data_IF_818733726393
#
_entry.id   IF_818733726393
#
_cell.length_a   1.000
_cell.length_b   1.000
_cell.length_c   1.000
_cell.angle_alpha   90.00
_cell.angle_beta   90.00
_cell.angle_gamma   90.00
#
_symmetry.space_group_name_H-M   'P 1'
#
loop_
_entity.id
_entity.type
_entity.pdbx_description
1 polymer ?
#
# COMPACT_ATOMS: atom_id res chain seq x y z
N UNK A 1 29.95 4.29 2.74
CA UNK A 1 29.81 5.27 1.91
C UNK A 1 30.28 6.23 1.98
N UNK A 2 30.99 6.43 0.94
CA UNK A 2 31.73 7.82 0.95
C UNK A 2 31.14 8.93 1.34
N UNK A 3 29.51 9.12 0.27
CA UNK A 3 28.95 9.96 0.66
C UNK A 3 28.46 10.46 1.91
N UNK A 4 27.65 9.65 2.16
CA UNK A 4 27.45 9.61 3.79
C UNK A 4 28.53 9.92 5.24
N UNK A 5 29.49 9.57 4.84
CA UNK A 5 30.52 9.97 5.78
C UNK A 5 30.98 11.52 5.45
N UNK A 6 30.99 12.08 3.61
CA UNK A 6 31.04 13.61 3.91
C UNK A 6 30.25 14.16 3.95
N UNK A 7 28.58 13.97 3.91
CA UNK A 7 28.01 14.52 5.03
C UNK A 7 27.71 14.74 6.08
N UNK A 8 28.11 13.43 6.44
CA UNK A 8 28.39 13.38 8.63
C UNK A 8 29.45 14.41 8.81
N UNK A 9 30.62 14.78 8.47
CA UNK A 9 31.56 15.78 8.11
C UNK A 9 31.18 17.15 7.94
N UNK A 10 29.58 17.34 7.79
CA UNK A 10 29.52 18.61 7.31
C UNK A 10 29.54 19.57 5.99
N UNK A 11 30.33 17.78 4.88
CA UNK A 11 30.85 18.36 3.67
C UNK A 11 29.74 18.74 3.18
N UNK A 12 29.68 19.34 1.27
CA UNK A 12 28.68 19.42 0.74
C UNK A 12 28.81 18.14 -0.52
N UNK A 13 27.84 17.57 -0.62
CA UNK A 13 28.73 16.38 -2.18
C UNK A 13 27.90 17.13 -2.90
N UNK A 14 28.74 16.77 -4.41
CA UNK A 14 28.22 17.43 -5.54
C UNK A 14 27.86 15.89 -6.19
N UNK A 15 27.02 15.67 -7.44
CA UNK A 15 27.30 14.54 -8.02
C UNK A 15 26.51 15.03 -9.43
N UNK A 16 26.53 14.22 -10.67
CA UNK A 16 25.43 14.30 -11.84
C UNK A 16 24.07 14.24 -11.58
N UNK A 17 23.14 13.86 -10.15
CA UNK A 17 22.06 13.94 -9.76
C UNK A 17 21.96 15.25 -9.08
N UNK A 18 22.70 15.92 -8.60
CA UNK A 18 22.80 17.35 -7.97
C UNK A 18 23.62 17.14 -6.48
N UNK A 19 23.03 18.42 -5.94
CA UNK A 19 23.73 18.48 -4.80
C UNK A 19 22.88 18.31 -3.26
N UNK A 20 24.10 17.83 -2.39
CA UNK A 20 23.45 17.39 -1.44
C UNK A 20 24.34 18.50 -0.34
N UNK A 21 23.71 18.81 0.91
CA UNK A 21 23.93 19.26 1.89
C UNK A 21 23.51 19.30 3.28
N UNK A 22 23.75 19.51 4.54
CA UNK A 22 23.38 19.62 5.67
C UNK A 22 22.70 21.17 5.97
N UNK A 23 21.57 21.04 6.24
CA UNK A 23 21.14 22.61 6.88
C UNK A 23 20.49 21.97 8.31
N UNK A 24 20.85 22.69 9.02
CA UNK A 24 20.08 22.93 10.30
C UNK A 24 18.63 23.84 10.40
N UNK A 25 17.63 23.12 10.90
CA UNK A 25 16.31 23.93 10.98
C UNK A 25 16.13 24.07 12.24
N UNK A 26 15.50 25.29 12.89
CA UNK A 26 15.33 26.09 14.25
C UNK A 26 15.45 27.61 14.44
N UNK A 27 14.82 27.79 15.16
CA UNK A 27 15.52 29.02 16.01
C UNK A 27 16.70 29.37 16.22
N UNK A 28 17.11 30.51 16.11
CA UNK A 28 19.06 31.14 16.52
C UNK A 28 18.74 32.37 17.26
N UNK A 29 19.19 32.35 18.18
CA UNK A 29 18.66 34.08 19.23
C UNK A 29 20.01 34.85 18.49
N UNK A 30 20.85 35.19 17.54
CA UNK A 30 21.59 35.77 17.03
C UNK A 30 23.02 35.57 17.47
N UNK A 31 23.16 34.88 19.03
CA UNK A 31 24.50 34.72 18.99
C UNK A 31 25.04 33.23 18.57
N UNK A 32 26.33 33.15 18.43
CA UNK A 32 26.78 31.77 18.45
C UNK A 32 26.23 31.05 19.46
N UNK A 33 25.22 30.15 19.06
CA UNK A 33 23.79 28.70 19.83
C UNK A 33 24.38 27.76 19.32
N UNK A 34 24.69 27.23 20.74
CA UNK A 34 24.75 26.05 20.27
C UNK A 34 23.97 24.93 20.14
N UNK A 35 24.24 24.12 19.38
CA UNK A 35 22.78 23.26 18.59
C UNK A 35 22.01 22.28 19.78
N UNK A 36 20.88 22.47 19.87
CA UNK A 36 20.16 21.69 20.61
C UNK A 36 19.22 21.26 20.18
N UNK A 37 19.43 20.14 20.04
CA UNK A 37 18.67 19.01 19.77
C UNK A 37 16.94 18.85 19.70
N UNK A 38 16.85 19.84 20.77
CA UNK A 38 15.09 19.91 21.36
C UNK A 38 14.34 21.02 20.64
N UNK A 39 15.36 21.46 19.86
CA UNK A 39 14.99 23.09 18.93
C UNK A 39 15.24 23.39 17.52
N UNK A 40 16.55 22.30 17.00
CA UNK A 40 17.36 22.33 16.38
C UNK A 40 17.37 21.21 15.74
N UNK A 41 17.00 21.10 14.30
CA UNK A 41 16.73 19.84 13.68
C UNK A 41 17.83 20.03 12.53
N UNK A 42 18.90 18.30 12.51
CA UNK A 42 19.55 18.59 11.05
C UNK A 42 18.66 17.83 10.37
N UNK A 43 18.93 18.43 8.74
CA UNK A 43 18.18 17.85 7.56
C UNK A 43 19.15 17.65 6.77
N UNK A 44 18.94 16.96 5.69
CA UNK A 44 19.62 17.22 4.38
C UNK A 44 18.60 17.52 3.23
N UNK A 45 19.40 18.62 2.72
CA UNK A 45 18.75 19.27 1.75
C UNK A 45 19.09 18.88 0.48
N UNK A 46 18.84 18.60 -0.68
CA UNK A 46 19.06 18.32 -2.09
C UNK A 46 18.30 19.03 -2.75
N UNK A 47 19.59 19.68 -3.84
CA UNK A 47 19.18 20.71 -5.32
C UNK A 47 19.68 19.61 -6.26
N UNK A 48 18.50 19.18 -6.80
CA UNK A 48 18.57 18.85 -8.45
C UNK A 48 19.16 19.38 -9.42
N UNK A 49 20.11 18.62 -10.18
CA UNK A 49 21.17 19.35 -11.44
C UNK A 49 20.38 19.52 -12.62
N UNK A 50 20.64 20.66 -13.17
CA UNK A 50 20.45 20.80 -14.06
C UNK A 50 19.95 19.56 -15.05
N UNK A 51 20.85 18.56 -15.75
CA UNK A 51 20.82 17.70 -16.28
C UNK A 51 19.74 17.13 -15.60
N UNK A 52 19.65 16.72 -14.44
CA UNK A 52 18.60 15.90 -14.02
C UNK A 52 17.06 16.36 -14.45
N UNK A 53 17.09 17.73 -14.02
CA UNK A 53 15.95 18.27 -14.48
C UNK A 53 15.51 18.28 -15.74
N UNK A 54 16.41 18.70 -16.53
CA UNK A 54 16.25 18.07 -18.28
C UNK A 54 15.61 16.82 -18.40
N UNK A 55 16.14 15.84 -17.97
CA UNK A 55 15.64 14.45 -17.86
C UNK A 55 14.53 14.28 -17.46
N UNK A 56 13.91 14.78 -16.52
CA UNK A 56 12.47 14.91 -16.21
C UNK A 56 11.30 15.66 -16.71
N UNK A 57 11.79 16.53 -17.27
CA UNK A 57 10.82 17.14 -18.00
C UNK A 57 10.60 16.56 -19.48
N UNK A 58 10.97 15.33 -20.25
CA UNK A 58 10.35 13.97 -20.91
C UNK A 58 10.14 13.31 -20.57
N UNK A 59 9.89 12.87 -19.07
CA UNK A 59 9.06 12.03 -18.20
C UNK A 59 7.62 12.09 -18.82
N UNK A 60 6.75 11.16 -19.59
CA UNK A 60 4.92 11.09 -19.51
C UNK A 60 4.56 10.82 -18.33
N UNK A 61 4.46 11.23 -17.44
CA UNK A 61 3.54 11.32 -15.81
C UNK A 61 2.43 10.80 -16.48
N UNK A 62 2.04 9.29 -16.99
CA UNK A 62 0.60 9.06 -17.29
C UNK A 62 0.07 9.48 -16.34
N UNK A 63 -1.17 10.28 -16.34
CA UNK A 63 -2.09 10.54 -15.32
C UNK A 63 -2.95 9.40 -14.24
N UNK A 64 -2.96 8.12 -15.50
CA UNK A 64 -4.03 7.19 -14.80
C UNK A 64 -3.10 6.43 -14.06
N UNK A 65 -1.53 6.40 -13.99
CA UNK A 65 -0.93 5.76 -12.98
C UNK A 65 -1.12 6.80 -11.99
N UNK A 66 -0.88 7.80 -11.58
CA UNK A 66 -0.88 8.48 -10.50
C UNK A 66 -2.65 9.24 -9.49
N UNK A 67 -3.06 8.25 -10.07
CA UNK A 67 -4.57 8.40 -9.58
C UNK A 67 -4.41 7.59 -8.01
N UNK A 68 -3.99 8.47 -6.47
CA UNK A 68 -3.70 7.81 -5.43
C UNK A 68 -5.32 7.10 -4.70
N UNK A 69 -5.42 5.71 -5.42
CA UNK A 69 -6.53 4.95 -5.01
C UNK A 69 -6.03 3.95 -4.07
N UNK A 70 -7.21 3.31 -3.70
CA UNK A 70 -6.48 2.24 -2.76
C UNK A 70 -5.68 1.13 -4.00
N UNK A 71 -4.27 0.25 -3.30
CA UNK A 71 -4.02 -0.55 -3.44
C UNK A 71 -3.89 -1.50 -2.65
N UNK A 72 -4.29 -3.08 -3.32
CA UNK A 72 -4.20 -4.38 -2.15
C UNK A 72 -2.52 -4.71 -2.55
N UNK A 73 -2.04 -5.36 -1.38
CA UNK A 73 -0.76 -5.58 -1.24
C UNK A 73 -0.60 -7.32 -1.01
N UNK A 74 -1.92 -7.53 -0.35
CA UNK A 74 -1.84 -8.91 -0.32
C UNK A 74 -3.15 -9.21 0.68
N UNK A 75 -3.65 -10.27 0.60
CA UNK A 75 -4.92 -11.11 1.43
C UNK A 75 -3.92 -12.01 1.99
N UNK A 76 -4.52 -12.16 3.23
CA UNK A 76 -4.45 -13.54 4.18
C UNK A 76 -5.72 -13.82 4.98
N UNK A 77 -5.65 -15.36 4.67
CA UNK A 77 -6.57 -16.07 5.24
C UNK A 77 -6.42 -16.36 6.83
N UNK A 78 -7.15 -15.87 7.70
CA UNK A 78 -6.54 -15.80 9.04
C UNK A 78 -7.35 -17.52 9.53
N UNK A 79 -7.74 -18.49 8.86
CA UNK A 79 -8.49 -20.00 9.16
C UNK A 79 -7.04 -20.71 9.03
N UNK A 80 -6.32 -20.49 7.56
CA UNK A 80 -5.13 -21.36 7.26
C UNK A 80 -3.86 -20.87 7.01
N UNK A 81 -3.94 -18.98 7.27
CA UNK A 81 -2.51 -18.40 6.96
C UNK A 81 -1.98 -18.44 5.68
N UNK A 82 -2.49 -18.72 4.84
CA UNK A 82 -1.86 -18.46 3.19
C UNK A 82 -2.56 -17.08 2.96
N UNK A 83 -1.45 -16.75 2.15
CA UNK A 83 -1.29 -15.96 1.83
C UNK A 83 -1.69 -15.54 0.27
N UNK A 84 -2.37 -14.61 -0.48
CA UNK A 84 -2.95 -14.53 -1.92
C UNK A 84 -3.02 -15.85 -2.51
N UNK A 85 -3.64 -16.90 -2.09
CA UNK A 85 -4.02 -18.42 -2.71
C UNK A 85 -5.45 -18.58 -2.32
N UNK A 86 -5.62 -19.44 -1.25
CA UNK A 86 -6.62 -19.83 -0.94
C UNK A 86 -7.73 -19.13 0.47
N UNK A 87 -9.06 -19.16 0.30
CA UNK A 87 -9.55 -18.36 0.78
C UNK A 87 -10.48 -19.25 1.43
N UNK A 88 -11.02 -18.95 3.01
CA UNK A 88 -12.23 -20.06 3.02
C UNK A 88 -13.36 -18.80 3.76
N UNK A 89 -14.65 -19.43 3.01
CA UNK A 89 -15.99 -18.62 3.15
C UNK A 89 -16.40 -18.63 4.26
N UNK A 90 -17.46 -17.46 4.44
CA UNK A 90 -17.46 -17.10 6.35
C UNK A 90 -16.21 -16.77 6.98
N UNK A 91 -15.01 -17.17 6.84
CA UNK A 91 -13.91 -16.99 7.57
C UNK A 91 -12.87 -15.75 7.89
N UNK A 92 -12.44 -15.06 8.92
CA UNK A 92 -11.76 -13.69 8.98
C UNK A 92 -10.61 -13.58 7.94
N UNK A 93 -10.54 -12.40 6.84
CA UNK A 93 -9.35 -12.48 6.01
C UNK A 93 -8.53 -11.03 6.87
N UNK A 94 -7.36 -10.71 6.61
CA UNK A 94 -6.62 -9.39 6.57
C UNK A 94 -6.18 -9.34 4.97
N UNK A 95 -6.81 -7.81 4.61
CA UNK A 95 -6.16 -7.12 3.42
C UNK A 95 -4.91 -6.34 4.26
N UNK A 96 -3.97 -6.37 3.47
CA UNK A 96 -2.86 -5.63 3.63
C UNK A 96 -2.91 -4.83 2.31
N UNK A 97 -2.16 -3.25 2.43
CA UNK A 97 -2.32 -2.32 1.21
C UNK A 97 -1.51 -0.78 1.71
N UNK A 98 -2.59 -0.69 0.82
CA UNK A 98 -2.20 1.71 0.94
C UNK A 98 -3.48 2.39 0.17
N UNK A 99 -3.75 3.42 1.05
CA UNK A 99 -5.42 4.12 0.66
C UNK A 99 -6.39 3.18 1.09
N UNK A 100 -6.21 2.11 1.56
CA UNK A 100 -7.41 0.82 1.78
C UNK A 100 -8.76 1.59 2.08
N UNK A 101 -8.95 3.10 3.12
CA UNK A 101 -9.73 3.08 3.76
C UNK A 101 -10.92 2.91 3.25
N UNK A 102 -11.70 2.49 3.39
CA UNK A 102 -13.55 2.28 2.63
C UNK A 102 -14.06 3.61 3.49
N UNK A 103 -14.78 4.16 2.53
CA UNK A 103 -14.94 5.84 3.14
C UNK A 103 -15.82 6.15 2.13
N UNK A 104 -16.88 6.79 2.03
CA UNK A 104 -17.59 7.45 1.05
C UNK A 104 -18.90 6.98 0.91
N UNK A 105 -20.01 7.76 0.00
CA UNK A 105 -21.63 7.60 0.45
C UNK A 105 -22.25 6.99 -0.73
N UNK A 106 -21.13 6.60 -2.19
CA UNK A 106 -21.40 6.01 -2.95
C UNK A 106 -21.98 4.56 -2.88
N UNK A 107 -22.75 4.08 -3.78
CA UNK A 107 -23.55 2.34 -3.27
C UNK A 107 -22.31 1.32 -4.00
N UNK A 108 -21.44 1.83 -4.86
CA UNK A 108 -20.10 1.03 -5.12
C UNK A 108 -19.23 1.44 -3.97
N UNK A 109 -19.12 1.75 -2.94
CA UNK A 109 -18.80 1.86 -2.06
C UNK A 109 -17.85 0.71 -1.08
N UNK A 110 -17.17 -0.27 -0.92
CA UNK A 110 -16.68 -1.55 -0.19
C UNK A 110 -15.96 -2.24 -0.88
N UNK A 111 -15.84 -3.60 -0.40
CA UNK A 111 -15.07 -4.69 -0.65
C UNK A 111 -15.91 -5.65 -1.36
N UNK A 112 -15.41 -6.54 -2.56
CA UNK A 112 -16.25 -7.36 -3.15
C UNK A 112 -15.52 -8.31 -3.74
N UNK A 113 -15.78 -9.63 -3.60
CA UNK A 113 -15.21 -11.08 -4.41
C UNK A 113 -16.29 -11.23 -5.73
N UNK A 114 -15.77 -11.13 -6.68
CA UNK A 114 -15.92 -11.54 -8.12
C UNK A 114 -15.67 -12.90 -9.04
N UNK A 115 -16.38 -13.69 -8.91
CA UNK A 115 -16.31 -14.90 -9.64
C UNK A 115 -15.61 -14.99 -10.42
N UNK A 116 -14.31 -15.35 -11.36
CA UNK A 116 -13.61 -15.50 -12.42
C UNK A 116 -14.45 -16.08 -13.71
N UNK A 117 -15.68 -16.05 -13.84
CA UNK A 117 -16.35 -16.15 -15.01
C UNK A 117 -17.45 -15.25 -15.49
N UNK A 118 -17.54 -14.72 -17.08
CA UNK A 118 -18.26 -14.61 -17.87
C UNK A 118 -19.49 -13.49 -17.21
N UNK A 119 -19.73 -12.45 -17.24
CA UNK A 119 -21.57 -11.96 -15.95
C UNK A 119 -21.60 -12.40 -15.03
N UNK A 120 -20.41 -12.43 -14.07
CA UNK A 120 -20.49 -12.99 -12.92
C UNK A 120 -20.80 -11.57 -11.92
N UNK A 121 -21.66 -11.57 -11.01
CA UNK A 121 -22.19 -10.32 -10.29
C UNK A 121 -21.09 -10.45 -9.34
N UNK A 122 -20.58 -9.23 -8.91
CA UNK A 122 -19.54 -9.05 -7.30
C UNK A 122 -20.23 -9.44 -6.34
N UNK A 123 -20.19 -10.21 -5.48
CA UNK A 123 -20.08 -10.08 -4.35
C UNK A 123 -19.55 -9.53 -3.00
N UNK A 124 -20.76 -8.33 -2.37
CA UNK A 124 -20.38 -7.05 -1.36
C UNK A 124 -20.00 -8.11 -0.39
N UNK A 125 -18.52 -7.37 0.67
CA UNK A 125 -18.28 -7.97 1.71
C UNK A 125 -19.30 -7.33 2.77
N UNK A 126 -20.43 -7.88 3.56
CA UNK A 126 -21.01 -7.48 4.37
C UNK A 126 -20.10 -6.99 5.93
N UNK A 127 -19.67 -7.50 6.03
CA UNK A 127 -18.65 -6.89 7.41
C UNK A 127 -17.21 -6.74 7.71
N UNK A 128 -16.65 -5.53 7.44
CA UNK A 128 -15.88 -5.08 7.71
C UNK A 128 -15.59 -5.13 9.29
N UNK A 129 -14.59 -5.30 9.55
CA UNK A 129 -14.23 -5.70 11.63
C UNK A 129 -12.99 -4.19 11.08
N UNK A 130 -12.17 -4.60 10.86
CA UNK A 130 -11.60 -3.08 10.94
C UNK A 130 -11.39 -2.56 9.45
N UNK A 131 -10.95 -1.20 9.79
CA UNK A 131 -10.59 -0.15 8.64
C UNK A 131 -10.20 0.68 8.67
N UNK A 132 -8.86 0.51 8.31
CA UNK A 132 -8.21 1.72 8.18
C UNK A 132 -7.39 1.90 6.72
N UNK A 133 -6.37 2.80 6.74
CA UNK A 133 -5.74 3.12 5.04
C UNK A 133 -4.34 1.84 4.88
N UNK A 134 -4.36 0.78 6.17
CA UNK A 134 -3.29 0.04 5.37
C UNK A 134 -3.80 -1.25 5.79
N UNK A 135 -5.14 -1.39 5.84
CA UNK A 135 -5.00 -2.88 6.57
C UNK A 135 -6.74 -2.65 6.85
N UNK A 136 -7.33 -3.90 6.12
CA UNK A 136 -8.83 -4.31 6.39
C UNK A 136 -8.43 -5.11 6.68
N UNK A 137 -9.93 -5.40 8.07
CA UNK A 137 -10.32 -7.19 8.55
C UNK A 137 -11.22 -7.04 7.83
N UNK A 138 -11.87 -8.05 6.95
CA UNK A 138 -13.52 -9.13 6.97
C UNK A 138 -13.55 -10.03 7.04
N UNK A 139 -14.92 -10.16 7.13
CA UNK A 139 -15.33 -11.51 6.94
C UNK A 139 -15.48 -11.92 5.47
N UNK A 140 -14.92 -13.02 5.31
CA UNK A 140 -15.14 -13.67 3.68
C UNK A 140 -16.99 -13.58 3.59
N UNK A 141 -17.20 -13.56 2.26
CA UNK A 141 -18.72 -13.73 2.56
C UNK A 141 -19.01 -15.39 2.05
N UNK A 142 -20.45 -15.63 2.13
CA UNK A 142 -20.57 -17.53 1.37
C UNK A 142 -20.53 -17.15 0.51
N UNK A 143 -19.44 -17.95 -0.13
CA UNK A 143 -18.90 -17.95 -1.83
C UNK A 143 -18.84 -19.57 -2.37
N UNK A 144 -19.34 -19.81 -3.48
CA UNK A 144 -19.52 -21.42 -4.09
C UNK A 144 -17.79 -21.47 -4.25
N UNK A 145 -17.45 -22.74 -4.24
CA UNK A 145 -16.22 -23.07 -4.91
C UNK A 145 -15.97 -22.57 -6.30
N UNK A 146 -14.75 -22.23 -6.70
CA UNK A 146 -14.17 -21.14 -7.75
C UNK A 146 -12.74 -20.14 -7.56
N UNK A 147 -12.57 -19.64 -8.57
CA UNK A 147 -11.50 -18.75 -8.57
C UNK A 147 -12.10 -17.37 -8.40
N UNK A 148 -11.87 -15.87 -7.48
CA UNK A 148 -12.27 -14.41 -7.25
C UNK A 148 -11.11 -14.05 -7.64
N UNK A 149 -12.08 -12.60 -8.14
CA UNK A 149 -11.13 -11.61 -7.99
C UNK A 149 -11.77 -10.94 -7.05
N UNK A 150 -10.32 -10.42 -6.19
CA UNK A 150 -10.91 -9.30 -4.94
C UNK A 150 -10.38 -7.70 -5.38
N UNK A 151 -11.79 -6.96 -5.26
CA UNK A 151 -11.71 -5.68 -5.42
C UNK A 151 -12.16 -4.22 -4.75
N UNK A 152 -11.37 -3.36 -4.28
CA UNK A 152 -11.66 -2.28 -3.18
C UNK A 152 -12.16 -1.36 -3.72
N UNK A 153 -13.26 -0.72 -3.82
CA UNK A 153 -13.73 0.27 -3.92
C UNK A 153 -14.15 1.71 -2.99
N UNK A 154 -13.21 2.73 -3.07
CA UNK A 154 -13.48 3.73 -1.80
C UNK A 154 -13.58 5.45 -2.47
N UNK A 155 -13.48 6.47 -1.78
CA UNK A 155 -13.96 7.67 -2.11
C UNK A 155 -12.92 8.46 -1.17
N UNK A 156 -11.97 7.67 -0.32
CA UNK A 156 -10.95 8.28 0.64
C UNK A 156 -10.01 8.72 -0.52
N UNK A 157 -10.02 10.14 -0.06
CA UNK A 157 -8.34 10.82 -0.60
C UNK A 157 -7.16 10.53 0.81
N UNK A 158 -6.00 10.86 -0.27
CA UNK A 158 -5.27 10.59 0.99
C UNK A 158 -4.95 10.95 1.95
N UNK A 159 -5.52 12.23 2.25
CA UNK A 159 -5.72 12.97 3.75
C UNK A 159 -7.06 12.67 4.26
N UNK A 160 -7.26 11.49 4.46
CA UNK A 160 -8.83 11.86 4.93
C UNK A 160 -10.40 12.16 4.16
N UNK A 161 -9.90 13.20 3.28
CA UNK A 161 -11.27 14.23 2.40
C UNK A 161 -11.64 12.67 1.44
N UNK A 162 -12.98 13.01 1.15
CA UNK A 162 -13.48 12.38 0.27
C UNK A 162 -13.06 12.94 -1.11
N UNK A 163 -13.54 12.31 -2.24
CA UNK A 163 -13.06 12.27 -3.50
C UNK A 163 -14.59 12.39 -4.07
N UNK A 164 -14.50 12.93 -4.80
CA UNK A 164 -16.02 13.12 -5.72
C UNK A 164 -16.35 11.61 -6.38
N UNK A 165 -15.48 11.28 -7.26
CA UNK A 165 -15.66 9.56 -8.15
C UNK A 165 -14.83 8.64 -7.19
N UNK A 166 -15.58 7.86 -6.67
CA UNK A 166 -15.11 6.07 -6.66
C UNK A 166 -14.14 5.97 -7.16
N UNK A 167 -12.97 5.86 -6.70
CA UNK A 167 -11.72 4.62 -6.74
C UNK A 167 -11.58 3.18 -6.67
N UNK A 168 -11.76 2.14 -7.85
CA UNK A 168 -12.12 1.47 -7.59
C UNK A 168 -10.25 0.30 -7.93
N UNK A 169 -9.45 -0.49 -6.86
CA UNK A 169 -8.72 -1.29 -7.21
C UNK A 169 -8.94 -2.72 -7.03
N UNK A 170 -8.81 -3.32 -8.58
CA UNK A 170 -8.93 -5.12 -8.97
C UNK A 170 -7.59 -6.06 -8.33
N UNK A 171 -7.29 -6.39 -6.97
CA UNK A 171 -6.39 -7.13 -6.95
C UNK A 171 -6.01 -8.21 -8.02
N UNK A 172 -4.40 -8.03 -8.80
CA UNK A 172 -4.04 -8.82 -10.01
C UNK A 172 -3.47 -10.54 -9.62
N UNK A 173 -4.13 -11.26 -8.05
CA UNK A 173 -4.04 -12.39 -8.10
C UNK A 173 -5.63 -12.75 -7.85
N UNK A 174 -5.90 -14.22 -8.75
CA UNK A 174 -7.05 -14.86 -8.43
C UNK A 174 -7.07 -15.88 -7.34
N UNK A 175 -7.83 -15.51 -6.63
CA UNK A 175 -7.92 -16.54 -5.10
C UNK A 175 -9.35 -17.81 -5.44
N UNK A 176 -8.57 -18.61 -4.82
CA UNK A 176 -9.40 -19.75 -4.83
C UNK A 176 -10.33 -20.19 -3.49
N UNK A 177 -11.66 -20.22 -3.98
CA UNK A 177 -12.45 -21.17 -2.79
C UNK A 177 -12.64 -22.49 -3.11
N UNK A 178 -12.56 -23.65 -2.00
CA UNK A 178 -12.61 -24.51 -2.51
C UNK A 178 -11.17 -25.50 -1.74
N UNK A 179 -11.41 -26.86 -2.27
CA UNK A 179 -10.36 -27.71 -1.59
C UNK A 179 -8.73 -27.55 -2.58
N UNK A 180 -8.07 -26.85 -1.38
CA UNK A 180 -6.88 -26.84 -1.77
C UNK A 180 -6.12 -27.96 -1.35
N UNK A 181 -5.17 -28.35 -2.07
CA UNK A 181 -4.57 -29.48 -1.76
C UNK A 181 -4.02 -29.55 -0.47
N UNK A 182 -4.74 -30.84 0.84
CA UNK A 182 -4.63 -30.89 1.73
C UNK A 182 -3.54 -31.64 1.63
N UNK A 183 -2.05 -31.59 1.72
CA UNK A 183 -0.99 -32.45 1.77
C UNK A 183 -1.16 -33.69 2.31
N UNK A 184 -1.16 -34.82 1.23
CA UNK A 184 -0.98 -35.91 2.23
C UNK A 184 0.14 -35.77 3.09
N UNK A 185 0.21 -35.99 4.25
CA UNK A 185 1.05 -36.52 5.70
C UNK A 185 0.76 -37.94 5.63
N UNK A 186 1.49 -38.75 4.43
CA UNK A 186 1.46 -40.45 4.66
C UNK A 186 2.78 -39.95 5.95
N UNK A 187 1.59 -40.85 6.77
CA UNK A 187 2.36 -41.14 7.97
C UNK A 187 3.43 -42.18 7.25
N UNK A 188 4.60 -42.71 7.48
CA UNK A 188 5.31 -43.69 7.26
C UNK A 188 4.60 -45.11 8.29
N UNK A 189 3.81 -46.37 7.53
CA UNK A 189 3.87 -47.22 8.41
C UNK A 189 4.60 -48.20 9.02
N UNK A 190 4.59 -47.99 10.54
CA UNK A 190 5.52 -48.55 11.05
C UNK A 190 5.26 -50.36 10.77
N UNK A 191 6.59 -50.76 10.55
CA UNK A 191 6.85 -52.21 10.25
C UNK A 191 8.00 -52.83 11.86
#
# INVERSE_FOLDING_TARGET
DEMIEALAQGRCVVNKFGQWLLTINGSFDGKKSDFRSTENKITVMFTPSATLLKALENIYVNADVATVGPMIESLTDSTTNEKNLHITPNAPAIIFGSTLLIKGDDPSVGVYFTKDEEGATPTKVSLIVRNTKSEIIIQIPQLAEGQYWLSVTTQAGAGYSLVKDPRTYKFPILLTVGAGGGGDSESPDEI
#
